data_IF_526952146678
#
_entry.id   IF_526952146678
#
_cell.length_a   1.000
_cell.length_b   1.000
_cell.length_c   1.000
_cell.angle_alpha   90.00
_cell.angle_beta   90.00
_cell.angle_gamma   90.00
#
_symmetry.space_group_name_H-M   'P 1'
#
loop_
_entity.id
_entity.type
_entity.pdbx_description
1 polymer ?
#
# COMPACT_ATOMS: atom_id res chain seq x y z
N UNK A 1 20.23 -16.41 9.97
CA UNK A 1 18.40 -15.88 10.72
C UNK A 1 18.23 -15.20 10.44
N UNK A 2 17.06 -14.88 9.50
CA UNK A 2 16.15 -14.01 9.17
C UNK A 2 14.95 -13.29 9.74
N UNK A 3 14.23 -12.95 9.08
CA UNK A 3 13.09 -12.47 10.33
C UNK A 3 11.99 -12.41 8.87
N UNK A 4 10.84 -13.08 9.00
CA UNK A 4 10.10 -13.16 8.01
C UNK A 4 8.81 -12.56 8.45
N UNK A 5 8.60 -11.27 8.04
CA UNK A 5 7.60 -10.54 8.33
C UNK A 5 6.11 -10.88 7.04
N UNK A 6 5.35 -11.71 7.65
CA UNK A 6 3.82 -12.14 7.35
C UNK A 6 3.11 -10.86 7.30
N UNK A 7 2.86 -10.30 6.30
CA UNK A 7 1.78 -9.29 6.22
C UNK A 7 0.74 -9.54 5.79
N UNK A 8 -0.29 -9.74 6.25
CA UNK A 8 -1.87 -10.35 5.81
C UNK A 8 -2.53 -8.93 5.23
N UNK A 9 -2.89 -9.38 3.98
CA UNK A 9 -3.32 -7.88 3.41
C UNK A 9 -4.47 -8.88 2.37
N UNK A 10 -5.22 -7.47 0.89
CA UNK A 10 -5.86 -8.07 0.13
C UNK A 10 -5.21 -6.84 -1.10
N UNK A 11 -5.49 -6.47 -2.31
CA UNK A 11 -5.17 -5.72 -3.29
C UNK A 11 -6.43 -5.57 -3.49
N UNK A 12 -7.28 -4.79 -3.88
CA UNK A 12 -8.60 -3.84 -4.03
C UNK A 12 -8.40 -3.27 -4.97
N UNK A 13 -9.03 -4.05 -6.62
CA UNK A 13 -9.75 -3.29 -7.70
C UNK A 13 -11.51 -2.98 -7.65
N UNK A 14 -11.37 -1.64 -7.40
CA UNK A 14 -13.34 -1.64 -7.14
C UNK A 14 -13.90 -1.72 -8.24
N UNK A 15 -12.98 -1.81 -9.38
CA UNK A 15 -13.35 -2.20 -10.84
C UNK A 15 -12.84 -3.00 -11.68
N UNK A 16 -12.37 -4.16 -12.38
CA UNK A 16 -12.11 -4.76 -12.91
C UNK A 16 -12.51 -5.85 -14.43
N UNK A 17 -12.22 -7.35 -13.92
CA UNK A 17 -13.20 -7.99 -14.41
C UNK A 17 -14.21 -8.49 -14.03
N UNK A 18 -15.11 -7.30 -12.91
CA UNK A 18 -16.50 -7.69 -12.43
C UNK A 18 -16.53 -5.96 -12.37
N UNK A 19 -18.00 -6.18 -12.18
CA UNK A 19 -18.30 -4.41 -12.02
C UNK A 19 -18.25 -3.93 -10.28
N UNK A 20 -18.06 -2.55 -10.40
CA UNK A 20 -17.60 -1.85 -8.95
C UNK A 20 -19.04 -2.57 -7.73
N UNK A 21 -20.52 -2.83 -8.16
CA UNK A 21 -21.21 -3.22 -7.33
C UNK A 21 -20.83 -4.70 -6.81
N UNK A 22 -20.38 -5.49 -7.93
CA UNK A 22 -20.00 -7.25 -7.26
C UNK A 22 -18.90 -7.27 -6.98
N UNK A 23 -17.63 -6.24 -7.24
CA UNK A 23 -16.90 -6.32 -6.16
C UNK A 23 -16.78 -5.74 -4.82
N UNK A 24 -17.39 -4.62 -4.46
CA UNK A 24 -18.47 -3.96 -3.42
C UNK A 24 -18.79 -5.24 -2.35
N UNK A 25 -19.79 -6.21 -3.29
CA UNK A 25 -20.17 -7.44 -2.10
C UNK A 25 -19.13 -7.94 -1.77
N UNK A 26 -18.18 -8.29 -2.81
CA UNK A 26 -17.39 -8.84 -1.95
C UNK A 26 -16.26 -8.36 -1.16
N UNK A 27 -15.79 -6.73 -0.89
CA UNK A 27 -15.62 -6.19 -0.14
C UNK A 27 -16.53 -6.43 1.25
N UNK A 28 -17.62 -6.51 1.32
CA UNK A 28 -18.35 -6.72 2.77
C UNK A 28 -18.25 -7.66 2.75
N UNK A 29 -18.25 -8.70 2.17
CA UNK A 29 -17.57 -10.15 2.77
C UNK A 29 -16.00 -10.43 3.16
N UNK A 30 -15.60 -10.14 2.71
CA UNK A 30 -14.01 -10.05 2.99
C UNK A 30 -13.66 -9.08 4.50
N UNK A 31 -14.79 -8.14 4.10
CA UNK A 31 -14.14 -7.26 5.47
C UNK A 31 -15.08 -7.82 7.18
N UNK A 32 -16.56 -8.20 6.52
CA UNK A 32 -17.42 -9.01 7.45
C UNK A 32 -16.72 -10.53 7.84
N UNK A 33 -16.39 -11.20 7.19
CA UNK A 33 -15.29 -12.23 7.87
C UNK A 33 -14.25 -11.59 8.48
N UNK A 34 -13.04 -10.52 7.98
CA UNK A 34 -11.79 -10.09 8.85
C UNK A 34 -12.71 -9.56 10.37
N UNK A 35 -13.63 -9.25 10.28
CA UNK A 35 -13.96 -8.57 11.50
C UNK A 35 -14.40 -10.29 12.64
N UNK A 36 -15.09 -11.40 12.08
CA UNK A 36 -15.42 -12.48 12.82
C UNK A 36 -14.11 -12.88 13.13
N UNK A 37 -13.29 -12.71 12.21
CA UNK A 37 -11.74 -13.32 12.62
C UNK A 37 -11.50 -12.67 13.93
N UNK A 38 -10.72 -11.71 14.27
CA UNK A 38 -10.40 -10.57 14.75
C UNK A 38 -11.37 -10.50 15.89
N UNK A 39 -12.39 -11.18 16.26
CA UNK A 39 -13.31 -11.24 17.37
C UNK A 39 -12.79 -12.17 18.06
N UNK A 40 -12.56 -13.43 17.20
CA UNK A 40 -12.82 -14.60 17.58
C UNK A 40 -11.02 -15.32 17.87
N UNK A 41 -10.33 -14.54 17.17
CA UNK A 41 -9.03 -14.92 17.05
C UNK A 41 -7.77 -13.98 17.56
N UNK A 42 -7.77 -13.58 19.11
CA UNK A 42 -6.91 -12.30 19.72
C UNK A 42 -5.09 -13.00 18.98
N UNK A 43 -4.66 -13.63 18.67
CA UNK A 43 -3.46 -14.02 17.60
C UNK A 43 -3.44 -14.03 16.51
N UNK A 44 -4.47 -13.64 15.28
CA UNK A 44 -4.66 -13.18 14.58
C UNK A 44 -4.57 -11.39 14.09
N UNK A 45 -3.15 -10.92 14.82
CA UNK A 45 -2.88 -9.34 15.39
C UNK A 45 -3.37 -8.34 14.25
N UNK A 46 -3.01 -8.55 12.61
CA UNK A 46 -2.71 -7.46 12.02
C UNK A 46 -3.76 -7.77 10.62
N UNK A 47 -4.10 -6.95 9.84
CA UNK A 47 -4.35 -7.04 8.29
C UNK A 47 -4.55 -5.61 7.85
N UNK A 48 -3.65 -5.52 6.65
CA UNK A 48 -4.25 -3.99 5.95
C UNK A 48 -4.70 -3.85 4.67
N UNK A 49 -5.50 -3.28 4.84
CA UNK A 49 -6.47 -2.48 4.02
C UNK A 49 -6.06 -2.09 2.22
N UNK A 50 -5.06 -2.92 1.80
CA UNK A 50 -4.70 -2.39 0.55
C UNK A 50 -3.68 -0.93 0.37
N UNK A 51 -3.34 -0.18 1.51
CA UNK A 51 -2.89 0.97 1.83
C UNK A 51 -4.25 2.32 1.13
N UNK A 52 -5.00 2.33 1.10
CA UNK A 52 -6.65 2.52 0.87
C UNK A 52 -7.73 2.86 1.71
N UNK A 53 -8.51 3.86 1.54
CA UNK A 53 -9.44 4.75 2.24
C UNK A 53 -11.00 4.18 1.85
N UNK A 54 -10.48 4.57 0.34
CA UNK A 54 -12.04 4.24 -0.18
C UNK A 54 -12.41 2.87 -0.47
N UNK A 55 -12.04 2.00 0.50
CA UNK A 55 -12.24 0.45 0.77
C UNK A 55 -13.30 0.78 2.39
N UNK A 56 -12.89 1.57 3.04
CA UNK A 56 -13.73 2.27 4.69
C UNK A 56 -15.33 2.17 3.58
N UNK A 57 -15.42 3.44 2.97
CA UNK A 57 -16.57 4.07 2.56
C UNK A 57 -17.56 3.26 1.54
N UNK A 58 -16.64 2.11 0.45
CA UNK A 58 -17.57 1.31 -0.03
C UNK A 58 -18.32 0.38 1.03
N UNK A 59 -17.72 -0.44 1.81
CA UNK A 59 -17.95 -1.10 3.13
C UNK A 59 -18.95 0.02 3.41
N UNK A 60 -18.77 1.06 4.35
CA UNK A 60 -19.57 1.37 5.39
C UNK A 60 -20.83 2.10 4.63
N UNK A 61 -21.27 2.21 3.48
CA UNK A 61 -22.50 2.09 3.04
C UNK A 61 -23.18 1.38 2.43
N UNK A 62 -22.86 -0.02 3.31
CA UNK A 62 -23.42 -1.57 3.53
C UNK A 62 -23.74 -1.32 4.95
N UNK A 63 -22.52 -1.26 5.48
CA UNK A 63 -22.76 -1.75 6.52
C UNK A 63 -21.80 -0.71 7.80
N UNK A 64 -22.69 0.60 8.24
CA UNK A 64 -22.57 1.69 8.62
C UNK A 64 -22.66 1.42 10.31
N UNK A 65 -23.52 -0.23 10.34
CA UNK A 65 -23.34 -0.43 12.23
C UNK A 65 -22.12 -1.01 12.14
N UNK A 66 -21.17 -1.17 12.02
CA UNK A 66 -19.66 -1.36 11.88
C UNK A 66 -18.92 -0.41 11.91
N UNK A 67 -19.03 0.47 12.05
CA UNK A 67 -18.09 2.08 12.04
C UNK A 67 -17.34 1.97 13.28
N UNK A 68 -17.97 2.15 14.00
CA UNK A 68 -17.14 1.64 15.73
C UNK A 68 -16.30 0.69 16.20
N UNK A 69 -17.01 -0.49 15.23
CA UNK A 69 -16.13 -1.43 15.40
C UNK A 69 -14.83 -1.51 14.64
N UNK A 70 -14.93 -1.30 13.45
CA UNK A 70 -13.88 -0.84 12.14
C UNK A 70 -12.93 0.17 13.00
N UNK A 71 -13.46 1.24 13.36
CA UNK A 71 -12.42 2.35 14.32
C UNK A 71 -11.94 1.94 15.60
N UNK A 72 -12.57 0.78 16.07
CA UNK A 72 -11.69 0.35 17.31
C UNK A 72 -10.42 -0.67 16.94
N UNK A 73 -10.61 -1.23 15.87
CA UNK A 73 -9.41 -2.18 15.24
C UNK A 73 -8.43 -1.63 14.76
N UNK A 74 -8.88 -0.32 14.14
CA UNK A 74 -7.97 0.35 13.43
C UNK A 74 -6.89 1.07 14.45
N UNK A 75 -7.48 1.78 15.81
CA UNK A 75 -7.19 2.77 17.02
C UNK A 75 -6.07 1.34 17.40
N UNK A 76 -6.61 -0.04 17.16
CA UNK A 76 -5.53 -1.09 18.06
C UNK A 76 -4.53 -1.54 17.39
N UNK A 77 -4.73 -0.78 16.29
CA UNK A 77 -3.61 -1.49 14.97
C UNK A 77 -3.77 -3.01 14.27
N UNK A 78 -4.60 -3.49 14.66
CA UNK A 78 -5.28 -4.35 14.39
C UNK A 78 -5.48 -4.36 12.84
N UNK A 79 -6.61 -3.23 12.13
CA UNK A 79 -6.73 -2.89 10.87
C UNK A 79 -5.72 -1.32 9.94
N UNK A 80 -4.69 -1.60 9.60
CA UNK A 80 -3.77 -1.28 8.67
C UNK A 80 -5.07 -0.34 7.68
N UNK A 81 -4.76 0.97 7.45
CA UNK A 81 -5.46 1.44 6.16
C UNK A 81 -4.24 3.15 5.69
N UNK A 82 -5.38 3.67 4.65
CA UNK A 82 -3.96 4.55 3.83
C UNK A 82 -2.55 4.21 3.75
N UNK A 83 -1.84 5.23 3.38
CA UNK A 83 -2.09 6.47 3.57
C UNK A 83 -3.03 7.21 2.51
N UNK A 84 -2.98 6.67 1.11
CA UNK A 84 -4.13 6.62 0.02
C UNK A 84 -5.41 6.98 0.63
N UNK A 85 -6.22 7.72 -0.44
CA UNK A 85 -7.40 7.57 -1.00
C UNK A 85 -7.92 6.73 -1.81
N UNK A 86 -7.15 6.52 -2.35
CA UNK A 86 -7.76 5.42 -3.81
C UNK A 86 -6.19 5.33 -4.24
N UNK A 87 -5.48 4.08 -4.52
CA UNK A 87 -4.37 4.37 -5.42
C UNK A 87 -4.38 4.19 -6.66
N UNK A 88 -3.11 5.23 -6.87
CA UNK A 88 -3.22 6.16 -8.47
C UNK A 88 -2.49 5.37 -9.58
N UNK A 89 -3.01 5.66 -10.61
CA UNK A 89 -2.29 5.19 -11.79
C UNK A 89 -1.48 6.76 -12.20
N UNK A 90 -0.37 6.82 -11.60
CA UNK A 90 0.55 7.67 -11.23
C UNK A 90 0.61 8.76 -12.86
N UNK A 91 0.58 7.77 -13.79
CA UNK A 91 0.87 8.29 -15.05
C UNK A 91 -0.45 8.91 -15.78
N UNK A 92 -1.06 8.70 -15.18
CA UNK A 92 -2.64 9.29 -16.29
C UNK A 92 -3.54 10.18 -15.29
N UNK A 93 -3.10 10.33 -14.00
CA UNK A 93 -3.85 11.54 -13.15
C UNK A 93 -2.61 12.92 -12.95
N UNK A 94 -3.27 14.26 -12.32
CA UNK A 94 -2.17 15.17 -12.69
C UNK A 94 -1.50 15.43 -10.92
N UNK A 95 -0.35 15.87 -11.26
CA UNK A 95 -0.27 15.91 -9.85
C UNK A 95 -0.95 16.61 -8.54
N UNK A 96 -1.91 17.61 -9.34
CA UNK A 96 -2.36 18.09 -7.62
C UNK A 96 -3.79 17.17 -7.49
N UNK A 97 -3.99 16.39 -8.24
CA UNK A 97 -5.02 15.02 -8.07
C UNK A 97 -4.35 13.92 -6.96
N UNK A 98 -2.80 13.76 -7.46
CA UNK A 98 -1.93 12.53 -6.45
C UNK A 98 -1.59 13.28 -5.16
N UNK A 99 -1.24 15.02 -5.20
CA UNK A 99 -1.27 15.75 -3.52
C UNK A 99 -2.99 15.41 -3.19
N UNK A 100 -3.74 15.65 -3.25
CA UNK A 100 -4.77 15.51 -3.18
C UNK A 100 -5.92 13.80 -2.80
N UNK A 101 -5.55 13.33 -3.55
CA UNK A 101 -5.32 11.74 -3.13
C UNK A 101 -5.19 11.41 -1.76
N UNK A 102 -3.81 11.75 -1.42
CA UNK A 102 -3.25 11.53 -0.15
C UNK A 102 -3.62 12.86 0.92
N UNK A 103 -4.19 14.05 0.34
CA UNK A 103 -5.08 14.38 1.51
C UNK A 103 -6.40 14.00 1.82
N UNK A 104 -7.02 13.87 1.11
CA UNK A 104 -8.50 12.89 1.20
C UNK A 104 -8.33 11.62 2.01
N UNK A 105 -6.80 10.98 1.66
CA UNK A 105 -6.96 9.49 2.51
C UNK A 105 -5.66 10.05 3.83
N UNK A 106 -5.43 11.24 4.15
CA UNK A 106 -5.12 11.87 5.50
C UNK A 106 -6.27 12.17 6.67
N UNK A 107 -7.07 12.62 5.64
CA UNK A 107 -8.36 13.49 6.63
C UNK A 107 -9.70 11.69 7.46
N UNK A 108 -9.47 10.91 5.80
CA UNK A 108 -10.51 9.48 6.39
C UNK A 108 -9.58 9.17 7.45
N UNK A 109 -7.81 8.84 7.74
CA UNK A 109 -8.00 7.71 8.40
C UNK A 109 -7.92 8.84 9.86
N UNK A 110 -7.64 10.22 9.71
CA UNK A 110 -8.04 11.07 11.02
C UNK A 110 -9.58 10.65 11.67
N UNK A 111 -10.19 10.32 10.81
CA UNK A 111 -11.64 9.43 11.26
C UNK A 111 -11.49 8.60 12.48
N UNK A 112 -10.29 7.69 11.65
CA UNK A 112 -10.29 6.14 12.25
C UNK A 112 -9.82 6.29 13.54
N UNK A 113 -8.46 7.44 13.33
CA UNK A 113 -7.36 7.50 14.50
C UNK A 113 -6.25 7.16 14.00
N UNK A 114 -5.63 6.50 13.08
CA UNK A 114 -4.62 5.98 12.52
C UNK A 114 -4.57 6.08 11.18
N UNK A 115 -3.18 6.17 10.85
CA UNK A 115 -2.86 6.22 9.44
C UNK A 115 -1.35 5.28 9.44
N UNK A 116 -1.25 4.28 8.09
CA UNK A 116 -0.04 3.94 7.80
C UNK A 116 0.73 4.74 6.56
N UNK A 117 2.32 4.78 7.60
CA UNK A 117 2.61 6.09 7.29
C UNK A 117 3.82 5.39 5.96
N UNK A 118 3.53 4.67 5.18
CA UNK A 118 4.29 4.04 3.64
C UNK A 118 3.47 4.40 2.65
N UNK A 119 4.29 4.64 1.86
CA UNK A 119 3.93 5.28 0.72
C UNK A 119 3.89 3.43 -0.07
N UNK A 120 2.74 2.72 0.05
CA UNK A 120 2.69 1.26 -0.74
C UNK A 120 1.88 2.00 -1.57
N UNK A 121 2.55 1.40 -3.33
CA UNK A 121 2.23 1.10 -4.49
C UNK A 121 2.31 -0.20 -4.93
N UNK A 122 1.48 -1.10 -4.33
CA UNK A 122 1.51 -2.66 -5.19
C UNK A 122 1.43 -2.83 -6.30
N UNK A 123 0.73 -2.27 -7.50
CA UNK A 123 -0.09 -2.76 -8.31
C UNK A 123 0.36 -1.34 -9.74
N UNK A 124 0.47 -0.13 -9.28
CA UNK A 124 0.56 1.05 -10.25
C UNK A 124 1.73 0.40 -10.87
N UNK A 125 1.43 0.91 -12.27
CA UNK A 125 2.25 -0.09 -13.47
C UNK A 125 3.35 0.73 -13.44
N UNK A 126 3.69 1.78 -13.39
CA UNK A 126 5.29 2.85 -13.55
C UNK A 126 5.13 4.13 -12.34
N UNK A 127 6.02 4.26 -11.89
CA UNK A 127 6.23 5.35 -10.97
C UNK A 127 7.16 6.39 -11.66
N UNK A 128 6.26 7.68 -11.41
CA UNK A 128 7.09 9.11 -11.32
C UNK A 128 8.02 9.35 -10.74
N UNK A 129 9.23 9.84 -11.29
CA UNK A 129 10.28 10.43 -10.19
C UNK A 129 10.36 11.33 -9.08
N UNK A 130 8.74 12.29 -9.24
CA UNK A 130 8.60 13.18 -8.08
C UNK A 130 7.97 12.06 -7.14
N UNK A 131 7.72 10.88 -7.44
CA UNK A 131 7.00 10.32 -5.77
C UNK A 131 7.85 10.66 -4.47
N UNK A 132 9.08 10.29 -4.40
CA UNK A 132 9.77 10.52 -2.96
C UNK A 132 9.50 11.81 -2.86
N UNK A 133 9.53 13.07 -3.11
CA UNK A 133 9.17 14.25 -2.68
C UNK A 133 7.75 14.14 -2.81
N UNK A 134 7.15 13.72 -3.10
CA UNK A 134 5.49 14.32 -3.08
C UNK A 134 5.43 13.71 -1.57
N UNK A 135 5.67 12.09 -1.11
CA UNK A 135 5.50 11.33 -0.08
C UNK A 135 6.48 12.24 1.22
N UNK A 136 7.53 12.63 1.03
CA UNK A 136 8.13 13.59 1.92
C UNK A 136 7.71 14.82 2.25
N UNK A 137 6.46 15.30 1.59
CA UNK A 137 5.61 16.47 1.81
C UNK A 137 5.09 15.97 2.37
N UNK A 138 4.26 14.90 2.77
CA UNK A 138 3.43 14.41 4.09
C UNK A 138 3.99 13.66 4.86
N UNK A 139 5.45 13.81 5.11
CA UNK A 139 6.29 13.20 6.04
C UNK A 139 5.83 11.40 5.52
N UNK A 140 6.36 10.63 4.68
CA UNK A 140 6.58 9.81 4.52
C UNK A 140 7.18 9.35 3.91
N UNK A 141 8.44 8.51 4.73
CA UNK A 141 9.94 8.47 4.41
C UNK A 141 9.95 7.35 4.03
N UNK A 142 9.41 6.15 3.94
CA UNK A 142 9.40 4.69 3.31
C UNK A 142 8.24 4.50 1.99
N UNK A 143 8.60 3.56 1.19
CA UNK A 143 7.85 3.18 -0.01
C UNK A 143 8.11 1.52 0.08
N UNK A 144 6.99 0.57 -0.31
CA UNK A 144 6.65 -0.04 -0.72
C UNK A 144 6.30 -0.09 -2.43
N UNK A 145 6.94 -1.06 -3.39
CA UNK A 145 6.03 -0.72 -4.47
C UNK A 145 6.83 -2.25 -5.18
N UNK A 146 5.99 -2.79 -6.46
CA UNK A 146 6.77 -3.85 -7.17
C UNK A 146 7.33 -3.47 -8.65
N UNK A 147 6.29 -2.73 -9.23
CA UNK A 147 6.75 -3.01 -10.69
C UNK A 147 8.23 -1.73 -10.81
N UNK A 148 8.56 -1.58 -12.09
CA UNK A 148 9.52 -0.36 -12.85
C UNK A 148 10.64 -0.23 -12.19
N UNK A 149 11.38 -1.31 -11.02
CA UNK A 149 12.66 -1.22 -10.73
C UNK A 149 13.62 -2.46 -11.09
N UNK A 150 14.53 -2.11 -12.05
CA UNK A 150 15.25 -2.68 -13.28
C UNK A 150 16.15 -3.90 -12.68
N UNK A 151 16.37 -4.76 -13.41
CA UNK A 151 16.83 -5.89 -13.01
C UNK A 151 18.49 -5.48 -12.22
N UNK A 152 18.81 -6.30 -11.35
CA UNK A 152 19.94 -5.92 -10.20
C UNK A 152 19.93 -5.41 -9.13
N UNK A 153 18.72 -4.56 -9.15
CA UNK A 153 18.25 -4.18 -7.97
C UNK A 153 17.69 -4.75 -6.43
N UNK A 154 18.41 -4.85 -5.09
CA UNK A 154 18.00 -5.90 -4.37
C UNK A 154 16.54 -5.09 -4.07
N UNK A 155 16.01 -6.25 -2.68
CA UNK A 155 14.65 -5.75 -2.02
C UNK A 155 14.79 -4.62 -1.34
N UNK A 156 15.88 -4.30 -0.70
CA UNK A 156 16.27 -2.41 -0.02
C UNK A 156 16.98 -1.42 -0.73
N UNK A 157 16.37 -0.38 -0.63
CA UNK A 157 17.65 0.56 -1.60
C UNK A 157 17.28 2.47 -1.41
N UNK A 158 17.51 3.36 -1.65
CA UNK A 158 17.06 4.51 -1.54
C UNK A 158 16.77 4.81 -3.03
N UNK A 159 15.43 5.24 -2.99
CA UNK A 159 14.51 5.98 -4.37
C UNK A 159 14.63 7.74 -4.20
N UNK A 160 15.09 8.67 -4.99
CA UNK A 160 15.40 9.55 -4.93
C UNK A 160 14.53 9.86 -6.22
N UNK A 161 14.00 11.70 -5.45
CA UNK A 161 13.53 12.47 -6.96
C UNK A 161 14.64 13.19 -7.40
N UNK A 162 13.91 14.25 -8.39
CA UNK A 162 14.79 15.03 -9.14
C UNK A 162 15.30 16.42 -7.86
N UNK A 163 14.51 16.51 -7.22
CA UNK A 163 14.79 17.44 -5.86
C UNK A 163 15.83 17.10 -4.37
N UNK A 164 16.15 15.79 -5.37
CA UNK A 164 16.91 15.74 -3.78
C UNK A 164 16.23 14.26 -2.63
N UNK A 165 15.01 15.04 -2.84
CA UNK A 165 13.81 14.04 -1.81
C UNK A 165 14.58 13.06 -1.66
N UNK A 166 14.55 11.81 -0.76
CA UNK A 166 14.65 10.26 -0.72
C UNK A 166 13.64 9.84 0.42
N UNK A 167 13.31 8.49 -0.17
CA UNK A 167 12.15 7.48 0.83
C UNK A 167 13.36 6.37 0.72
N UNK A 168 12.93 5.72 1.66
CA UNK A 168 14.02 4.04 1.78
C UNK A 168 12.91 2.92 0.90
N UNK A 169 13.35 2.30 0.22
CA UNK A 169 12.29 1.67 -0.34
C UNK A 169 12.58 0.27 -0.28
N UNK A 170 11.31 -0.48 -0.32
CA UNK A 170 11.30 -2.02 -0.14
C UNK A 170 10.69 -2.32 -1.33
N UNK A 171 11.64 -3.39 -2.40
CA UNK A 171 11.24 -3.52 -3.33
C UNK A 171 10.65 -4.76 -3.26
N UNK A 172 9.06 -5.15 -3.86
CA UNK A 172 8.17 -6.16 -3.46
C UNK A 172 8.64 -7.30 -5.04
N UNK A 173 9.69 -8.35 -4.43
CA UNK A 173 10.61 -8.29 -5.64
C UNK A 173 9.97 -9.25 -6.37
N UNK A 174 8.96 -10.37 -5.61
CA UNK A 174 8.13 -11.23 -6.48
C UNK A 174 6.69 -10.92 -6.31
N UNK A 175 6.29 -9.64 -6.71
CA UNK A 175 5.29 -9.16 -6.25
C UNK A 175 4.36 -8.62 -4.97
N UNK A 176 3.54 -8.75 -4.72
CA UNK A 176 2.88 -8.06 -3.26
C UNK A 176 2.07 -8.97 -3.22
N UNK A 177 2.05 -10.08 -3.69
CA UNK A 177 1.64 -11.88 -3.00
C UNK A 177 2.26 -12.83 -3.21
N UNK A 178 4.34 -12.72 -2.69
CA UNK A 178 4.92 -13.40 -3.02
C UNK A 178 4.35 -15.14 -2.07
N UNK A 179 3.64 -15.01 -1.06
CA UNK A 179 2.98 -15.79 -0.54
C UNK A 179 1.64 -15.83 -0.48
N UNK A 180 0.94 -15.47 -1.16
CA UNK A 180 -0.44 -14.83 -1.09
C UNK A 180 -1.74 -16.03 -0.90
N UNK A 181 -1.57 -17.14 -0.98
CA UNK A 181 -2.27 -18.18 -0.76
C UNK A 181 -1.60 -19.01 0.25
N UNK A 182 -1.23 -18.20 1.52
CA UNK A 182 -0.78 -19.23 2.35
C UNK A 182 -0.98 -18.60 3.80
N UNK A 183 -1.52 -19.71 4.74
CA UNK A 183 -1.36 -21.04 4.70
C UNK A 183 -1.79 -22.19 3.62
N UNK A 184 -1.06 -22.87 3.18
CA UNK A 184 -1.51 -23.91 2.46
C UNK A 184 -2.38 -25.32 3.09
N UNK A 185 -2.58 -26.29 2.76
CA UNK A 185 -3.85 -27.33 3.55
C UNK A 185 -3.23 -27.84 4.72
N UNK A 186 -2.03 -27.93 5.07
CA UNK A 186 -1.58 -28.61 6.06
C UNK A 186 -0.05 -27.56 6.54
N UNK A 187 -0.05 -27.60 7.99
CA UNK A 187 0.76 -26.80 8.78
C UNK A 187 2.18 -27.37 8.05
N UNK A 188 2.52 -28.23 7.87
CA UNK A 188 4.18 -28.97 6.95
C UNK A 188 4.64 -28.28 6.07
N UNK A 189 3.03 -28.15 4.89
CA UNK A 189 3.09 -27.80 3.78
C UNK A 189 3.51 -26.08 4.01
N UNK A 190 2.61 -25.85 5.13
CA UNK A 190 2.67 -24.22 5.29
C UNK A 190 4.29 -23.85 5.57
N UNK A 191 4.75 -24.89 6.46
CA UNK A 191 6.15 -24.44 6.63
C UNK A 191 6.94 -24.86 5.49
N UNK A 192 6.92 -25.77 4.54
CA UNK A 192 7.85 -25.61 3.34
C UNK A 192 7.74 -24.49 2.28
N UNK A 193 6.36 -24.53 2.47
CA UNK A 193 6.02 -22.84 1.46
C UNK A 193 6.60 -21.71 1.98
N UNK A 194 6.89 -21.84 2.81
CA UNK A 194 7.84 -20.02 4.09
C UNK A 194 9.13 -20.23 3.68
N UNK A 195 9.15 -21.40 3.73
CA UNK A 195 10.39 -21.68 3.40
C UNK A 195 11.04 -21.60 2.05
N UNK A 196 10.16 -21.78 0.93
CA UNK A 196 10.83 -21.91 -0.06
C UNK A 196 10.74 -20.21 -0.47
N UNK A 197 9.98 -20.00 -0.20
CA UNK A 197 9.72 -18.36 -0.29
C UNK A 197 10.63 -17.95 0.50
N UNK A 198 11.44 -17.62 1.33
CA UNK A 198 12.37 -17.03 2.00
C UNK A 198 13.91 -17.84 1.65
N UNK A 199 14.46 -18.26 0.84
CA UNK A 199 15.15 -18.81 0.23
C UNK A 199 15.37 -18.31 -1.67
N UNK A 200 13.75 -17.73 -2.21
CA UNK A 200 13.80 -17.40 -3.15
C UNK A 200 14.30 -15.80 -2.82
N UNK A 201 14.24 -15.32 -1.72
CA UNK A 201 14.40 -13.83 -1.61
C UNK A 201 15.33 -13.71 -1.22
N UNK A 202 16.14 -14.47 -0.66
CA UNK A 202 17.82 -14.32 -0.38
C UNK A 202 18.72 -14.19 -1.28
N UNK A 203 18.10 -14.75 -2.59
CA UNK A 203 18.90 -14.61 -3.64
C UNK A 203 19.49 -12.92 -3.86
N UNK A 204 18.38 -12.30 -3.72
CA UNK A 204 17.98 -10.83 -3.83
C UNK A 204 18.12 -9.99 -2.95
N UNK A 205 17.85 -10.34 -1.21
CA UNK A 205 17.85 -9.59 -0.24
C UNK A 205 19.60 -9.09 -0.09
N UNK A 206 19.56 -7.68 0.71
CA UNK A 206 20.59 -7.13 0.64
C UNK A 206 20.39 -6.86 2.59
N UNK A 207 19.79 -7.62 3.08
CA UNK A 207 19.10 -7.09 4.38
C UNK A 207 18.86 -8.68 5.13
N UNK A 208 18.69 -9.19 6.23
CA UNK A 208 17.60 -10.18 6.78
C UNK A 208 16.42 -9.73 6.94
N UNK A 209 16.04 -8.53 6.63
CA UNK A 209 14.30 -8.72 7.18
C UNK A 209 13.66 -8.88 5.85
N UNK A 210 13.01 -10.06 5.65
CA UNK A 210 11.87 -10.41 4.35
C UNK A 210 10.47 -10.30 4.16
N UNK A 211 9.72 -9.30 3.30
CA UNK A 211 8.53 -9.34 3.04
C UNK A 211 7.93 -10.40 2.60
N UNK A 212 7.05 -11.21 3.41
CA UNK A 212 6.55 -11.88 3.24
C UNK A 212 4.74 -11.92 3.07
N UNK A 213 4.64 -11.26 1.83
CA UNK A 213 3.03 -10.94 1.45
C UNK A 213 2.02 -11.72 1.17
N UNK A 214 1.14 -11.95 2.49
CA UNK A 214 -0.24 -12.81 2.67
C UNK A 214 -0.95 -12.29 2.23
N UNK A 215 -1.65 -12.25 0.90
CA UNK A 215 -2.61 -11.94 0.49
C UNK A 215 -1.90 -11.60 -1.15
N UNK A 216 -3.48 -11.19 -2.33
CA UNK A 216 -3.22 -11.05 -3.66
C UNK A 216 -5.03 -10.51 -4.02
N UNK A 217 -5.07 -9.95 -4.80
CA UNK A 217 -5.91 -9.54 -5.36
C UNK A 217 -7.74 -9.86 -5.13
N UNK A 218 -8.01 -9.00 -4.37
CA UNK A 218 -9.53 -9.91 -3.83
C UNK A 218 -9.44 -10.78 -2.61
N UNK A 219 -8.38 -11.40 -2.36
CA UNK A 219 -8.31 -12.49 -1.47
C UNK A 219 -8.70 -11.76 -0.25
N UNK A 220 -9.43 -12.95 1.11
CA UNK A 220 -9.97 -13.46 1.98
C UNK A 220 -8.85 -13.31 3.12
N UNK A 221 -8.90 -13.03 4.38
CA UNK A 221 -7.79 -13.08 5.60
C UNK A 221 -8.36 -14.44 5.60
N UNK A 222 -7.15 -15.29 5.86
CA UNK A 222 -7.01 -16.36 6.32
C UNK A 222 -6.96 -16.91 7.51
N UNK A 223 -8.09 -17.52 8.26
CA UNK A 223 -7.84 -17.47 9.99
C UNK A 223 -6.57 -18.65 10.40
N UNK A 224 -6.01 -19.64 10.00
CA UNK A 224 -5.13 -20.49 10.46
C UNK A 224 -3.66 -19.72 10.14
N UNK A 225 -3.66 -18.28 10.08
CA UNK A 225 -2.28 -17.67 9.72
C UNK A 225 -1.46 -17.72 11.10
N UNK A 226 -2.26 -17.45 12.06
CA UNK A 226 -1.67 -17.11 13.26
C UNK A 226 -0.78 -18.54 14.10
N UNK A 227 -2.06 -19.74 13.56
CA UNK A 227 -1.21 -20.61 13.97
C UNK A 227 0.06 -21.40 13.28
N UNK A 228 0.20 -21.27 12.04
CA UNK A 228 0.78 -21.15 11.03
C UNK A 228 1.99 -20.51 11.08
N UNK A 229 2.01 -19.58 11.84
CA UNK A 229 3.07 -18.53 12.45
C UNK A 229 4.12 -19.36 13.53
N UNK A 230 3.23 -19.62 14.56
CA UNK A 230 3.35 -20.74 15.66
C UNK A 230 4.56 -22.02 15.36
N UNK A 231 3.31 -22.79 14.46
CA UNK A 231 3.86 -24.12 14.29
C UNK A 231 5.78 -23.40 13.20
N UNK A 232 5.37 -22.94 12.46
CA UNK A 232 6.73 -22.54 11.79
C UNK A 232 8.08 -22.00 12.51
N UNK A 233 8.04 -21.14 13.90
CA UNK A 233 8.48 -20.78 14.43
C UNK A 233 9.08 -22.06 15.40
N UNK A 234 8.28 -22.99 15.85
CA UNK A 234 8.71 -24.14 16.55
C UNK A 234 9.44 -25.43 15.80
N UNK A 235 9.38 -25.37 14.15
CA UNK A 235 9.66 -26.38 13.46
C UNK A 235 10.59 -26.53 12.55
N UNK A 236 10.83 -24.69 11.90
CA UNK A 236 11.65 -24.38 11.47
C UNK A 236 13.21 -24.78 11.28
N UNK A 237 13.80 -25.38 9.86
CA UNK A 237 15.16 -25.94 10.24
C UNK A 237 16.32 -24.93 10.54
N UNK A 238 15.75 -24.23 9.36
CA UNK A 238 16.78 -22.55 9.88
C UNK A 238 16.88 -21.95 10.37
N UNK A 239 16.68 -21.85 11.82
CA UNK A 239 16.53 -21.07 12.87
C UNK A 239 15.71 -19.27 11.98
N UNK A 240 15.30 -19.89 11.36
CA UNK A 240 14.24 -18.18 10.77
C UNK A 240 13.11 -17.98 11.89
N UNK A 241 12.45 -16.34 12.07
CA UNK A 241 11.72 -16.11 13.20
C UNK A 241 10.89 -15.85 11.64
N UNK A 242 9.62 -16.20 11.77
CA UNK A 242 8.59 -15.55 11.18
C UNK A 242 7.55 -14.61 12.16
N UNK A 243 7.01 -13.64 11.82
CA UNK A 243 6.46 -12.46 12.67
C UNK A 243 4.73 -12.35 12.21
N UNK A 244 3.67 -12.35 12.25
CA UNK A 244 2.85 -11.88 12.05
C UNK A 244 3.17 -9.83 12.03
N UNK A 245 3.20 -9.54 10.86
CA UNK A 245 3.76 -7.82 11.35
C UNK A 245 2.84 -6.95 10.67
N UNK A 246 3.11 -5.70 10.20
CA UNK A 246 2.91 -4.50 9.65
C UNK A 246 3.53 -4.41 8.83
N UNK A 247 3.76 -3.35 7.58
CA UNK A 247 4.97 -2.45 6.74
C UNK A 247 5.41 -1.45 8.15
N UNK A 248 4.66 -0.77 9.02
CA UNK A 248 5.19 -0.10 9.59
C UNK A 248 6.54 -0.77 10.80
N UNK A 249 6.30 -1.93 10.58
CA UNK A 249 7.17 -2.52 11.89
C UNK A 249 8.31 -3.21 11.15
N UNK A 250 8.40 -3.73 9.76
CA UNK A 250 8.88 -4.40 9.41
C UNK A 250 10.02 -2.95 8.54
N UNK A 251 9.62 -1.58 8.46
CA UNK A 251 10.71 -1.03 8.23
C UNK A 251 11.20 -0.17 9.25
N UNK A 252 10.70 -0.37 10.41
CA UNK A 252 11.31 -0.07 11.76
C UNK A 252 12.39 -1.33 12.14
N UNK A 253 12.32 -2.41 11.93
CA UNK A 253 13.12 -3.05 11.34
C UNK A 253 14.06 -3.23 10.66
N UNK A 254 13.53 -2.93 9.36
CA UNK A 254 14.80 -2.41 8.27
C UNK A 254 16.09 -1.73 8.32
N UNK A 255 15.27 -0.31 8.64
CA UNK A 255 15.99 0.96 8.99
C UNK A 255 17.21 0.57 9.98
N UNK A 256 16.75 0.27 11.53
CA UNK A 256 17.44 -0.56 12.20
C UNK A 256 18.98 -1.53 12.28
N UNK A 257 18.23 -2.27 10.96
CA UNK A 257 19.36 -2.98 10.85
C UNK A 257 20.51 -2.49 10.09
N UNK A 258 19.54 -1.53 8.95
CA UNK A 258 20.89 -0.61 8.42
C UNK A 258 21.87 -0.15 8.91
N UNK A 259 21.18 0.76 9.95
CA UNK A 259 22.31 1.57 10.96
C UNK A 259 22.89 0.66 11.05
N UNK A 260 22.31 -0.70 11.95
CA UNK A 260 23.59 -1.05 13.20
C UNK A 260 24.51 -1.76 12.14
N UNK A 261 24.30 -2.69 11.32
CA UNK A 261 25.21 -2.77 10.41
C UNK A 261 26.12 -2.13 9.45
N UNK A 262 25.49 -0.87 9.09
CA UNK A 262 26.29 0.15 8.49
C UNK A 262 25.99 -0.33 6.73
N UNK A 263 25.20 -0.83 6.19
CA UNK A 263 24.67 -0.98 5.19
C UNK A 263 24.29 0.14 4.25
N UNK A 264 25.23 0.22 3.09
CA UNK A 264 25.53 1.02 1.92
C UNK A 264 24.56 0.58 0.88
N UNK A 265 22.89 0.97 1.14
CA UNK A 265 21.81 1.14 -0.13
C UNK A 265 22.51 1.31 -1.54
N UNK A 266 21.98 0.75 -2.46
CA UNK A 266 22.60 1.42 -3.94
C UNK A 266 21.10 2.49 -3.80
N UNK A 267 21.46 3.55 -4.87
CA UNK A 267 20.67 4.84 -5.14
C UNK A 267 19.80 4.69 -6.17
N UNK A 268 18.59 4.60 -6.37
CA UNK A 268 17.82 4.67 -7.61
C UNK A 268 17.39 6.18 -7.79
N UNK A 269 17.34 6.95 -9.22
CA UNK A 269 17.30 8.46 -9.25
C UNK A 269 16.31 8.60 -10.46
N UNK A 270 14.73 9.06 -10.21
CA UNK A 270 14.08 9.41 -11.22
C UNK A 270 12.77 8.53 -11.24
N UNK A 271 12.21 8.07 -12.39
CA UNK A 271 11.39 7.25 -12.64
C UNK A 271 11.41 5.95 -12.72
N UNK A 272 10.61 5.08 -12.25
CA UNK A 272 10.92 3.16 -11.68
C UNK A 272 9.99 3.21 -12.92
N UNK A 273 10.28 2.40 -14.57
CA UNK A 273 9.95 2.14 -15.64
C UNK A 273 10.29 0.74 -16.38
N UNK A 274 11.11 0.57 -15.78
CA UNK A 274 11.91 -1.37 -16.08
C UNK A 274 11.11 -2.50 -16.07
N UNK A 275 10.36 -2.94 -17.71
CA UNK A 275 9.80 -3.97 -17.87
C UNK A 275 9.95 -5.37 -18.00
N UNK A 276 11.54 -5.25 -17.60
CA UNK A 276 12.01 -6.86 -17.54
C UNK A 276 11.90 -7.79 -16.37
N UNK A 277 11.38 -7.39 -15.22
CA UNK A 277 10.98 -8.03 -14.54
C UNK A 277 9.49 -8.28 -14.27
N UNK A 278 8.59 -7.05 -14.04
CA UNK A 278 7.33 -7.12 -13.78
C UNK A 278 7.09 -6.16 -14.97
N UNK A 279 5.64 -7.32 -15.47
CA UNK A 279 4.79 -6.24 -16.51
C UNK A 279 4.30 -5.33 -16.49
N UNK A 280 4.42 -4.62 -17.48
CA UNK A 280 4.12 -2.85 -17.16
C UNK A 280 3.16 -2.33 -18.01
N UNK A 281 1.98 -2.96 -18.84
CA UNK A 281 1.55 -3.11 -19.60
C UNK A 281 0.97 -1.52 -20.73
N UNK A 282 2.26 -1.42 -21.23
CA UNK A 282 2.64 -0.07 -21.67
C UNK A 282 0.94 0.23 -22.43
N UNK A 283 0.15 -0.26 -23.71
CA UNK A 283 -0.82 -0.25 -24.16
C UNK A 283 -2.36 0.35 -23.33
N UNK A 284 -2.00 -0.03 -21.73
CA UNK A 284 -2.99 1.02 -21.02
C UNK A 284 -3.06 2.15 -21.39
N UNK A 285 -2.12 2.79 -21.71
CA UNK A 285 -1.95 4.25 -21.34
C UNK A 285 -2.57 4.70 -22.75
N UNK A 286 -2.48 3.96 -23.27
CA UNK A 286 -2.90 4.35 -25.41
C UNK A 286 -4.81 4.04 -25.34
N UNK A 287 -4.69 3.15 -24.81
CA UNK A 287 -6.23 2.05 -25.14
C UNK A 287 -7.22 3.65 -24.40
N UNK A 288 -8.10 3.09 -24.58
CA UNK A 288 -9.16 4.51 -24.63
C UNK A 288 -9.46 5.83 -24.57
N UNK A 289 -8.33 6.29 -25.32
CA UNK A 289 -8.12 7.83 -25.54
C UNK A 289 -8.73 8.74 -25.23
N UNK A 290 -10.11 8.25 -25.40
CA UNK A 290 -11.14 9.52 -25.54
C UNK A 290 -11.76 9.42 -24.08
N UNK A 291 -11.48 8.77 -22.98
CA UNK A 291 -11.43 8.67 -21.50
C UNK A 291 -10.42 9.28 -20.98
N UNK A 292 -9.28 9.39 -21.29
CA UNK A 292 -8.33 10.32 -20.58
C UNK A 292 -8.22 11.25 -21.29
N UNK A 293 -8.41 11.31 -22.35
CA UNK A 293 -8.90 13.09 -23.18
C UNK A 293 -9.78 13.59 -22.08
N UNK A 294 -11.12 13.28 -21.82
CA UNK A 294 -12.48 13.92 -21.04
C UNK A 294 -11.98 13.74 -19.52
N UNK A 295 -10.75 13.15 -19.03
CA UNK A 295 -10.22 12.83 -17.86
C UNK A 295 -9.54 14.08 -17.64
N UNK A 296 -8.54 14.23 -18.46
CA UNK A 296 -7.80 15.70 -18.42
C UNK A 296 -8.47 17.07 -19.16
N UNK A 297 -9.59 16.72 -19.65
CA UNK A 297 -10.16 18.27 -19.53
C UNK A 297 -10.51 18.56 -18.29
N UNK A 298 -11.74 17.64 -17.77
CA UNK A 298 -12.09 17.75 -16.55
C UNK A 298 -11.60 18.47 -15.58
N UNK A 299 -9.82 17.98 -15.37
CA UNK A 299 -9.04 18.25 -14.40
C UNK A 299 -9.08 19.79 -14.84
N UNK A 300 -8.54 20.11 -15.77
CA UNK A 300 -7.87 21.15 -16.39
C UNK A 300 -9.01 22.17 -15.53
N UNK A 301 -10.20 21.94 -16.34
CA UNK A 301 -11.49 22.79 -15.93
C UNK A 301 -11.43 23.10 -14.34
N UNK A 302 -11.40 21.96 -13.91
CA UNK A 302 -11.82 21.83 -12.23
C UNK A 302 -10.14 22.99 -11.77
N UNK A 303 -9.34 22.65 -12.16
CA UNK A 303 -8.03 22.57 -11.36
C UNK A 303 -7.31 24.46 -11.50
N UNK A 304 -7.54 24.13 -12.97
CA UNK A 304 -7.05 25.58 -13.40
C UNK A 304 -7.63 26.90 -13.62
N UNK A 305 -9.32 26.47 -14.01
CA UNK A 305 -10.60 27.28 -14.10
C UNK A 305 -11.43 27.62 -12.81
N UNK A 306 -11.78 26.54 -12.52
CA UNK A 306 -13.41 26.49 -11.37
C UNK A 306 -12.81 27.04 -10.29
N UNK A 307 -11.58 25.90 -9.88
CA UNK A 307 -11.63 26.26 -8.40
C UNK A 307 -10.64 28.02 -7.84
N UNK A 308 -9.86 28.03 -9.05
CA UNK A 308 -8.89 29.54 -8.80
C UNK A 308 -9.66 31.05 -8.86
N UNK A 309 -11.04 30.36 -10.00
CA UNK A 309 -11.78 32.07 -10.06
C UNK A 309 -12.86 32.02 -8.98
N UNK A 310 -12.93 30.63 -8.25
CA UNK A 310 -14.26 30.74 -7.26
C UNK A 310 -13.43 31.06 -6.02
N UNK A 311 -12.12 30.72 -5.71
CA UNK A 311 -11.00 31.87 -4.69
C UNK A 311 -10.98 33.01 -4.94
N UNK A 312 -10.84 33.84 -5.72
CA UNK A 312 -10.82 34.98 -6.38
C UNK A 312 -12.07 35.90 -6.32
N UNK A 313 -13.24 34.91 -6.40
CA UNK A 313 -14.55 35.57 -6.03
C UNK A 313 -14.62 35.92 -4.75
N UNK A 314 -14.41 34.88 -4.04
CA UNK A 314 -14.64 34.90 -2.38
C UNK A 314 -13.47 36.03 -1.42
N UNK A 315 -12.36 36.10 -2.89
CA UNK A 315 -11.14 36.92 -1.52
C UNK A 315 -11.69 38.65 -1.98
N UNK A 316 -12.10 38.38 -2.90
CA UNK A 316 -12.79 40.24 -3.21
C UNK A 316 -14.33 40.05 -2.94
N UNK A 317 -15.06 39.29 -2.48
CA UNK A 317 -16.14 39.86 -1.83
C UNK A 317 -16.11 40.27 -0.27
N UNK A 318 -14.78 38.95 0.61
CA UNK A 318 -14.11 39.76 1.45
C UNK A 318 -13.06 41.00 1.47
N UNK A 319 -12.83 41.45 0.61
CA UNK A 319 -11.90 42.60 0.43
C UNK A 319 -13.45 43.94 0.12
N UNK A 320 -14.36 43.89 -0.15
CA UNK A 320 -15.30 44.98 -0.20
C UNK A 320 -15.73 45.21 1.06
N UNK A 321 -16.10 43.76 1.95
CA UNK A 321 -16.46 44.06 3.55
C UNK A 321 -15.73 44.75 4.06
N UNK A 322 -14.38 44.63 3.85
CA UNK A 322 -13.75 45.66 4.78
C UNK A 322 -13.31 46.76 4.27
N UNK A 323 -13.82 47.57 3.33
CA UNK A 323 -13.33 48.99 2.87
C UNK A 323 -14.71 49.62 2.98
N UNK A 324 -15.44 48.93 3.75
CA UNK A 324 -17.16 49.71 4.30
C UNK A 324 -17.09 49.83 5.39
N UNK A 325 -15.80 49.39 6.29
CA UNK A 325 -15.48 49.60 7.82
C UNK A 325 -14.09 50.73 7.68
#
# INVERSE_FOLDING_TARGET
MKNLHVISHTHWDREWYRTFQQFRMQLVHLIDNLLVILDNDPDYLHYMLDGQTIVLEDYLRVRMENFAKLQQYIQENRILIGPWYILPDEFLVSPESTVRNLLIGKHICELFGQRMMIGYLPDPFVHIGQMPQILRGFNIDTAALWRGVKPGMPTAFTWQAPDGSQVLLAHLYFGYGNIAHWPVDTLENSLASLEFAAKRLELHSNTSQYLMMQGTDHIEPHPATAESIRFYNEHNPDGNVAVHSTLPAFFAALSQEIEDKNIVLPVHIGELRDPQKAHMLPGVLSSRMWIKQRNWKAQTELERWSEPFSVWTEVLERGEDRACC
#
